data_IF_227448297230
#
_entry.id   IF_227448297230
#
_cell.length_a   1.000
_cell.length_b   1.000
_cell.length_c   1.000
_cell.angle_alpha   90.00
_cell.angle_beta   90.00
_cell.angle_gamma   90.00
#
_symmetry.space_group_name_H-M   'P 1'
#
loop_
_entity.id
_entity.type
_entity.pdbx_description
1 polymer ?
#
# COMPACT_ATOMS: atom_id res chain seq x y z
N UNK A 1 12.92 -30.66 -4.90
CA UNK A 1 11.12 -30.81 -4.64
C UNK A 1 10.67 -29.58 -5.07
N UNK A 2 10.05 -29.38 -6.10
CA UNK A 2 9.43 -27.94 -6.66
C UNK A 2 9.08 -27.26 -5.62
N UNK A 3 9.21 -26.08 -5.10
CA UNK A 3 8.23 -25.57 -4.04
C UNK A 3 6.79 -25.07 -4.31
N UNK A 4 6.61 -25.25 -5.45
CA UNK A 4 5.28 -25.59 -6.60
C UNK A 4 4.13 -26.70 -5.59
N UNK A 5 5.03 -27.68 -4.96
CA UNK A 5 4.22 -28.69 -4.40
C UNK A 5 4.55 -28.74 -2.96
N UNK A 6 4.27 -28.18 -1.78
CA UNK A 6 4.93 -27.92 -0.84
C UNK A 6 3.39 -28.64 -0.30
N UNK A 7 2.41 -28.33 -0.73
CA UNK A 7 1.03 -28.48 -0.05
C UNK A 7 0.35 -29.98 -0.39
N UNK A 8 1.29 -31.02 -0.76
CA UNK A 8 1.21 -32.22 -0.99
C UNK A 8 0.77 -33.14 0.48
N UNK A 9 -0.32 -33.76 0.86
CA UNK A 9 0.07 -34.93 1.74
C UNK A 9 0.62 -36.24 1.90
N UNK A 10 1.10 -36.45 2.47
CA UNK A 10 1.71 -38.15 2.47
C UNK A 10 1.31 -39.08 2.03
N UNK A 11 -0.21 -38.78 1.25
CA UNK A 11 -1.33 -40.27 0.95
C UNK A 11 -0.82 -40.81 -0.14
N UNK A 12 -0.81 -41.92 0.32
CA UNK A 12 -0.78 -42.91 -1.45
C UNK A 12 -1.53 -43.01 -2.16
N UNK A 13 -2.53 -42.25 -2.68
CA UNK A 13 -3.19 -41.98 -4.15
C UNK A 13 -2.65 -41.53 -4.86
N UNK A 14 -3.80 -41.36 -6.55
CA UNK A 14 -2.86 -41.24 -7.65
C UNK A 14 -3.18 -39.69 -7.48
N UNK A 15 -1.97 -38.34 -7.38
CA UNK A 15 -2.70 -37.34 -7.49
C UNK A 15 -3.03 -36.77 -8.94
N UNK A 16 -3.74 -35.32 -9.39
CA UNK A 16 -3.51 -35.08 -10.92
C UNK A 16 -3.62 -33.99 -10.75
N UNK A 17 -2.91 -33.33 -11.52
CA UNK A 17 -2.59 -31.56 -11.58
C UNK A 17 -3.51 -31.49 -13.09
N UNK A 18 -4.43 -29.91 -12.69
CA UNK A 18 -4.76 -29.02 -13.65
C UNK A 18 -3.17 -28.02 -14.27
N UNK A 19 -2.99 -28.45 -15.17
CA UNK A 19 -1.69 -27.76 -15.86
C UNK A 19 -1.85 -26.38 -16.41
N UNK A 20 -3.61 -25.52 -16.59
CA UNK A 20 -3.80 -24.40 -16.37
C UNK A 20 -3.63 -23.68 -14.83
N UNK A 21 -4.18 -24.17 -13.73
CA UNK A 21 -4.23 -23.13 -13.41
C UNK A 21 -3.32 -23.93 -12.08
N UNK A 22 -2.55 -24.91 -11.88
CA UNK A 22 -1.47 -25.87 -11.08
C UNK A 22 -2.14 -25.67 -9.78
N UNK A 23 -3.55 -26.01 -9.63
CA UNK A 23 -4.28 -26.67 -8.22
C UNK A 23 -4.04 -27.99 -8.27
N UNK A 24 -4.17 -28.61 -7.46
CA UNK A 24 -4.18 -30.44 -6.79
C UNK A 24 -6.04 -30.24 -6.95
N UNK A 25 -6.61 -30.97 -7.69
CA UNK A 25 -7.58 -31.35 -7.41
C UNK A 25 -8.03 -33.13 -7.38
N UNK A 26 -8.51 -33.42 -6.44
CA UNK A 26 -9.07 -35.07 -5.96
C UNK A 26 -9.89 -35.90 -7.03
N UNK A 27 -10.34 -35.01 -7.97
CA UNK A 27 -11.38 -35.03 -9.40
C UNK A 27 -10.68 -34.99 -10.53
N UNK A 28 -9.87 -35.79 -11.11
CA UNK A 28 -9.54 -35.78 -12.27
C UNK A 28 -9.03 -37.61 -12.60
N UNK A 29 -10.08 -38.13 -12.94
CA UNK A 29 -10.26 -39.02 -13.74
C UNK A 29 -9.50 -39.62 -14.90
N UNK A 30 -8.46 -40.09 -15.49
CA UNK A 30 -7.71 -40.42 -16.38
C UNK A 30 -8.46 -40.00 -17.71
N UNK A 31 -7.14 -38.58 -18.44
CA UNK A 31 -6.67 -39.04 -19.84
C UNK A 31 -7.90 -38.85 -20.81
N UNK A 32 -8.83 -37.84 -20.55
CA UNK A 32 -9.47 -37.31 -22.24
C UNK A 32 -10.44 -36.26 -22.20
N UNK A 33 -9.83 -35.32 -22.69
CA UNK A 33 -10.85 -34.13 -22.96
C UNK A 33 -12.43 -34.02 -22.92
N UNK A 34 -12.88 -35.48 -23.21
CA UNK A 34 -14.22 -35.75 -23.83
C UNK A 34 -15.02 -35.84 -22.85
N UNK A 35 -15.12 -36.32 -21.79
CA UNK A 35 -15.63 -36.40 -20.30
C UNK A 35 -16.37 -35.27 -19.56
N UNK A 36 -16.62 -33.99 -19.64
CA UNK A 36 -17.47 -33.02 -18.80
C UNK A 36 -18.24 -32.70 -19.40
N UNK A 37 -19.42 -33.22 -19.64
CA UNK A 37 -20.44 -32.30 -20.88
C UNK A 37 -21.98 -33.43 -20.57
N UNK A 38 -21.45 -34.54 -19.94
CA UNK A 38 -22.74 -35.40 -19.51
C UNK A 38 -22.90 -35.58 -17.68
N UNK A 39 -22.43 -35.16 -17.06
CA UNK A 39 -22.30 -35.81 -15.48
C UNK A 39 -21.68 -34.41 -14.78
N UNK A 40 -22.82 -33.39 -14.78
CA UNK A 40 -22.69 -32.87 -13.19
C UNK A 40 -24.27 -31.54 -13.39
N UNK A 41 -24.71 -31.99 -12.46
CA UNK A 41 -26.12 -30.99 -12.56
C UNK A 41 -26.04 -29.23 -12.01
N UNK A 42 -25.78 -28.46 -12.48
CA UNK A 42 -25.93 -27.28 -12.11
C UNK A 42 -25.06 -27.18 -10.84
N UNK A 43 -24.39 -26.38 -10.38
CA UNK A 43 -24.13 -25.00 -9.45
C UNK A 43 -22.98 -25.47 -7.99
N UNK A 44 -22.29 -26.17 -8.43
CA UNK A 44 -20.99 -26.83 -7.62
C UNK A 44 -19.93 -27.03 -7.84
N UNK A 45 -19.17 -26.49 -8.89
CA UNK A 45 -17.82 -26.83 -9.21
C UNK A 45 -16.99 -25.57 -9.56
N UNK A 46 -16.01 -25.37 -9.02
CA UNK A 46 -14.61 -24.32 -9.08
C UNK A 46 -14.28 -23.73 -11.11
N UNK A 47 -14.97 -22.76 -10.89
CA UNK A 47 -14.65 -21.96 -12.13
C UNK A 47 -13.47 -22.54 -13.02
N UNK A 48 -14.48 -22.70 -14.69
CA UNK A 48 -13.48 -23.41 -15.51
C UNK A 48 -12.40 -22.79 -15.49
N UNK A 49 -11.54 -23.29 -15.19
CA UNK A 49 -9.70 -23.00 -15.45
C UNK A 49 -9.53 -22.78 -17.12
N UNK A 50 -10.73 -23.29 -18.03
CA UNK A 50 -10.35 -22.94 -19.70
C UNK A 50 -10.77 -21.27 -19.59
N UNK A 51 -11.32 -20.22 -19.02
CA UNK A 51 -11.63 -18.85 -19.10
C UNK A 51 -10.13 -18.64 -19.15
N UNK A 52 -9.05 -18.97 -18.62
CA UNK A 52 -8.19 -17.90 -18.41
C UNK A 52 -7.01 -18.61 -19.30
N UNK A 53 -6.42 -18.32 -19.77
CA UNK A 53 -4.93 -19.58 -20.60
C UNK A 53 -3.72 -19.14 -19.88
N UNK A 54 -2.72 -20.17 -19.54
CA UNK A 54 -1.61 -20.19 -18.61
C UNK A 54 -0.83 -19.08 -18.68
N UNK A 55 -0.56 -18.28 -17.39
CA UNK A 55 0.32 -17.00 -17.80
C UNK A 55 1.63 -17.98 -17.75
N UNK A 56 2.45 -17.66 -19.14
CA UNK A 56 3.38 -17.55 -18.62
C UNK A 56 4.37 -16.38 -18.23
N UNK A 57 5.61 -16.73 -17.42
CA UNK A 57 6.28 -15.88 -16.96
C UNK A 57 7.19 -15.21 -17.76
N UNK A 58 7.00 -14.12 -18.03
CA UNK A 58 7.94 -13.45 -19.02
C UNK A 58 8.87 -12.37 -18.89
N UNK A 59 10.49 -12.59 -18.21
CA UNK A 59 10.77 -12.29 -17.48
C UNK A 59 11.66 -10.74 -18.81
N UNK A 60 11.81 -9.20 -18.37
CA UNK A 60 11.96 -8.52 -19.31
C UNK A 60 13.34 -8.81 -20.43
N UNK A 61 13.89 -8.45 -21.65
CA UNK A 61 14.75 -8.58 -21.88
C UNK A 61 16.06 -7.73 -21.18
N UNK A 62 17.46 -8.34 -21.08
CA UNK A 62 18.28 -7.05 -20.42
C UNK A 62 18.69 -5.83 -20.98
N UNK A 63 18.09 -4.94 -20.17
CA UNK A 63 18.65 -3.66 -20.87
C UNK A 63 18.25 -2.87 -19.97
N UNK A 64 18.02 -1.25 -20.55
CA UNK A 64 17.50 -0.32 -19.21
C UNK A 64 15.64 -0.57 -18.67
N UNK A 65 15.07 -0.93 -19.49
CA UNK A 65 14.22 -1.05 -19.29
C UNK A 65 13.38 -2.64 -18.06
N UNK A 66 14.79 -3.70 -18.06
CA UNK A 66 14.40 -4.69 -17.21
C UNK A 66 14.83 -4.17 -15.74
N UNK A 67 15.48 -2.70 -15.71
CA UNK A 67 15.68 -2.19 -14.05
C UNK A 67 14.17 -1.41 -13.26
N UNK A 68 14.03 -1.78 -12.82
CA UNK A 68 12.95 -1.24 -11.86
C UNK A 68 13.55 -0.06 -11.37
N UNK A 69 13.17 2.01 -11.91
CA UNK A 69 13.41 2.52 -10.65
C UNK A 69 12.45 3.04 -10.26
N UNK A 70 12.45 4.13 -9.54
CA UNK A 70 11.28 4.96 -8.55
C UNK A 70 11.31 6.40 -9.44
N UNK A 71 10.15 6.52 -10.34
CA UNK A 71 9.73 7.50 -11.16
C UNK A 71 9.17 8.73 -10.82
N UNK A 72 8.55 8.37 -9.35
CA UNK A 72 7.74 9.47 -8.23
C UNK A 72 9.37 10.18 -7.63
N UNK A 73 9.72 11.00 -7.94
CA UNK A 73 10.72 11.14 -6.69
C UNK A 73 10.02 12.06 -5.77
N UNK A 74 9.23 12.59 -6.40
CA UNK A 74 8.27 13.64 -5.44
C UNK A 74 7.76 13.00 -3.94
N UNK A 75 7.70 11.29 -4.22
CA UNK A 75 7.07 10.43 -3.06
C UNK A 75 7.97 10.35 -2.22
N UNK A 76 9.49 10.65 -2.38
CA UNK A 76 10.29 10.15 -1.71
C UNK A 76 10.58 11.29 -0.44
N UNK A 77 9.87 12.45 -0.46
CA UNK A 77 10.57 13.12 0.64
C UNK A 77 9.78 12.27 1.84
N UNK A 78 9.87 12.74 2.86
CA UNK A 78 9.36 12.24 4.13
C UNK A 78 7.97 13.05 4.42
N UNK A 79 6.82 12.69 4.29
CA UNK A 79 5.83 12.68 5.25
C UNK A 79 6.00 13.54 6.92
N UNK A 80 5.87 14.49 6.46
CA UNK A 80 6.28 15.39 8.20
C UNK A 80 4.79 15.08 9.02
N UNK A 81 4.17 14.37 9.29
CA UNK A 81 3.23 14.37 10.17
C UNK A 81 1.68 12.98 9.38
N UNK A 82 1.73 11.97 10.55
CA UNK A 82 0.71 10.93 10.02
C UNK A 82 -0.05 10.84 11.08
N UNK A 83 -1.67 10.93 10.41
CA UNK A 83 -2.89 10.57 11.40
C UNK A 83 -2.98 8.72 11.68
N UNK A 84 -2.97 8.15 12.66
CA UNK A 84 -3.78 7.04 12.31
C UNK A 84 -4.81 7.07 13.36
N UNK A 85 -6.47 6.46 12.45
CA UNK A 85 -7.09 6.53 13.43
C UNK A 85 -8.08 4.93 12.98
N UNK A 86 -8.50 5.18 13.83
CA UNK A 86 -9.96 3.98 13.71
C UNK A 86 -10.90 4.07 14.85
N UNK A 87 -12.54 3.47 13.99
CA UNK A 87 -13.52 3.03 14.21
C UNK A 87 -14.05 2.34 15.45
N UNK A 88 -15.27 2.31 16.43
CA UNK A 88 -15.79 1.28 16.83
C UNK A 88 -17.03 1.44 16.35
N UNK A 89 -17.66 0.33 16.47
CA UNK A 89 -19.25 0.58 16.24
C UNK A 89 -20.03 -0.79 16.33
N UNK A 90 -21.00 -0.45 16.82
CA UNK A 90 -22.05 -1.35 17.28
C UNK A 90 -22.30 -1.72 16.18
N UNK A 91 -23.10 -3.31 16.39
CA UNK A 91 -23.09 -4.45 15.36
C UNK A 91 -25.00 -4.31 15.66
N UNK A 92 -25.43 -3.78 14.50
CA UNK A 92 -27.36 -4.61 14.66
C UNK A 92 -27.52 -5.48 13.63
N UNK A 93 -28.06 -6.70 13.89
CA UNK A 93 -28.55 -7.94 13.08
C UNK A 93 -29.45 -7.01 12.01
N UNK A 94 -29.22 -7.02 10.85
CA UNK A 94 -30.02 -7.14 9.60
C UNK A 94 -31.31 -8.13 9.33
N UNK A 95 -32.54 -8.11 9.38
CA UNK A 95 -33.22 -9.12 9.22
C UNK A 95 -34.16 -8.91 7.46
N UNK A 96 -33.75 -7.76 6.98
CA UNK A 96 -34.64 -7.30 5.84
C UNK A 96 -33.85 -7.10 4.26
N UNK A 97 -32.61 -7.45 4.41
CA UNK A 97 -31.63 -7.09 3.15
C UNK A 97 -31.04 -9.21 2.80
N UNK A 98 -31.76 -9.11 1.52
CA UNK A 98 -30.96 -11.05 1.23
C UNK A 98 -29.46 -10.40 1.21
N UNK A 99 -28.55 -11.25 1.72
CA UNK A 99 -26.95 -11.20 1.70
C UNK A 99 -26.25 -10.26 2.75
N UNK A 100 -27.18 -9.57 3.58
CA UNK A 100 -26.54 -8.74 3.96
C UNK A 100 -27.00 -8.90 5.69
N UNK A 101 -26.12 -9.73 6.64
CA UNK A 101 -26.37 -9.93 7.85
C UNK A 101 -26.09 -9.21 8.90
N UNK A 102 -25.57 -7.86 9.18
CA UNK A 102 -25.16 -6.95 9.90
C UNK A 102 -25.21 -5.93 9.71
N UNK A 103 -25.65 -4.59 10.34
CA UNK A 103 -25.27 -3.49 10.32
C UNK A 103 -24.11 -2.63 11.19
N UNK A 104 -23.46 -2.05 10.91
CA UNK A 104 -21.95 -1.30 11.28
C UNK A 104 -22.66 0.07 11.74
N UNK A 105 -22.81 0.18 12.98
CA UNK A 105 -23.04 2.02 13.61
C UNK A 105 -22.29 2.39 14.48
N UNK A 106 -21.32 3.34 13.76
CA UNK A 106 -19.87 4.01 14.30
C UNK A 106 -20.64 4.52 15.62
N UNK A 107 -19.77 4.05 16.88
CA UNK A 107 -19.92 4.43 18.11
C UNK A 107 -19.29 5.53 18.76
N UNK A 108 -17.99 5.61 18.12
CA UNK A 108 -16.54 5.95 18.87
C UNK A 108 -15.83 5.86 17.80
N UNK A 109 -14.54 6.88 17.71
CA UNK A 109 -13.19 6.49 17.55
C UNK A 109 -12.30 6.84 18.07
N UNK A 110 -11.09 6.73 17.87
CA UNK A 110 -9.62 6.82 18.25
C UNK A 110 -8.36 7.74 16.86
N UNK A 111 -7.39 8.21 17.55
CA UNK A 111 -6.80 8.96 16.52
C UNK A 111 -5.75 9.57 17.69
N UNK A 112 -4.09 9.26 16.46
CA UNK A 112 -2.73 9.06 16.87
C UNK A 112 -2.21 10.15 15.74
N UNK A 113 -1.64 11.17 16.30
CA UNK A 113 -0.51 12.12 15.41
C UNK A 113 0.57 11.78 15.79
N UNK A 114 1.54 11.11 15.08
CA UNK A 114 2.43 10.58 14.70
C UNK A 114 3.32 12.26 14.06
N UNK A 115 4.49 12.92 14.51
CA UNK A 115 5.38 13.70 14.37
C UNK A 115 6.44 13.00 13.06
N UNK A 116 7.30 14.47 12.84
CA UNK A 116 8.60 14.11 12.13
C UNK A 116 9.47 13.88 12.77
N UNK A 117 9.73 13.52 14.00
CA UNK A 117 10.91 12.67 14.91
C UNK A 117 9.82 11.13 15.36
N UNK A 118 9.12 10.99 14.72
CA UNK A 118 8.24 9.14 15.11
C UNK A 118 8.12 9.18 16.33
N UNK A 119 7.22 10.12 17.34
CA UNK A 119 6.99 10.67 18.64
C UNK A 119 5.47 10.89 18.35
N UNK A 120 4.58 10.71 18.88
CA UNK A 120 3.25 11.04 19.33
C UNK A 120 3.07 12.81 19.89
N UNK A 121 2.65 13.76 18.86
CA UNK A 121 2.47 14.94 19.18
C UNK A 121 1.27 15.23 20.87
N UNK A 122 0.97 14.27 20.24
CA UNK A 122 -0.38 14.56 21.62
C UNK A 122 -0.18 12.83 22.15
N UNK A 123 -1.45 12.94 23.64
CA UNK A 123 -1.92 12.08 23.55
C UNK A 123 -3.25 11.39 22.75
N UNK A 124 -3.63 10.18 22.40
CA UNK A 124 -4.71 9.44 21.78
C UNK A 124 -5.76 10.48 22.06
N UNK A 125 -6.50 10.96 20.85
CA UNK A 125 -7.85 11.35 21.36
C UNK A 125 -8.66 10.56 20.68
N UNK A 126 -9.80 10.32 22.03
CA UNK A 126 -10.17 9.51 21.74
C UNK A 126 -12.10 9.94 21.84
N UNK A 127 -12.98 9.61 21.10
CA UNK A 127 -14.70 9.87 21.48
C UNK A 127 -15.09 8.78 21.35
N UNK A 128 -16.58 9.19 22.47
CA UNK A 128 -17.79 7.88 22.08
C UNK A 128 -18.99 8.98 22.04
N UNK A 129 -19.81 8.31 20.90
CA UNK A 129 -20.98 9.29 21.06
C UNK A 129 -22.09 8.71 19.64
N UNK A 130 -23.07 9.11 19.23
CA UNK A 130 -24.17 8.21 18.33
C UNK A 130 -23.34 8.94 17.13
N UNK A 131 -22.86 10.84 17.77
CA UNK A 131 -22.44 11.75 16.16
C UNK A 131 -21.13 11.32 15.74
N UNK A 132 -20.15 10.13 16.10
CA UNK A 132 -18.65 9.78 16.04
C UNK A 132 -18.15 10.15 14.74
N UNK A 133 -18.96 10.08 14.01
CA UNK A 133 -18.17 9.99 12.20
C UNK A 133 -18.02 11.96 11.99
N UNK A 134 -19.38 12.78 12.51
CA UNK A 134 -19.22 14.03 11.95
C UNK A 134 -18.45 14.36 12.99
N UNK A 135 -18.23 14.19 14.57
CA UNK A 135 -17.55 14.36 14.96
C UNK A 135 -15.62 14.23 15.11
N UNK A 136 -15.25 13.05 14.49
CA UNK A 136 -14.54 12.66 13.49
C UNK A 136 -14.12 13.77 12.55
N UNK A 137 -14.66 13.90 11.61
CA UNK A 137 -13.99 14.40 10.14
C UNK A 137 -14.68 15.96 11.33
N UNK A 138 -14.75 16.51 11.84
CA UNK A 138 -14.69 17.83 12.76
C UNK A 138 -13.33 18.36 13.08
N UNK A 139 -12.99 17.10 13.70
CA UNK A 139 -11.73 17.02 14.92
C UNK A 139 -10.76 16.35 13.70
N UNK A 140 -10.83 15.91 12.17
CA UNK A 140 -9.49 15.73 11.78
C UNK A 140 -9.16 17.19 10.57
N UNK A 141 -10.53 17.98 10.50
CA UNK A 141 -10.37 19.10 9.77
C UNK A 141 -9.52 19.98 10.55
N UNK A 142 -9.85 20.26 11.83
CA UNK A 142 -9.46 21.12 12.92
C UNK A 142 -7.77 20.79 13.01
N UNK A 143 -7.45 19.60 12.97
CA UNK A 143 -5.97 19.31 13.22
C UNK A 143 -5.44 19.37 11.66
N UNK A 144 -6.05 19.04 10.96
CA UNK A 144 -5.31 19.23 9.97
C UNK A 144 -4.85 20.82 9.25
N UNK A 145 -5.84 21.73 9.61
CA UNK A 145 -5.59 23.42 9.80
C UNK A 145 -5.01 23.87 10.31
N UNK A 146 -4.28 23.02 11.84
CA UNK A 146 -2.77 23.31 12.50
C UNK A 146 -2.01 22.98 12.14
N UNK A 147 -1.94 21.71 11.88
CA UNK A 147 -0.74 20.68 10.75
C UNK A 147 -0.32 21.63 9.44
N UNK A 148 -1.21 22.43 8.72
CA UNK A 148 -0.79 23.05 7.78
C UNK A 148 -0.21 24.32 7.86
N UNK A 149 -0.65 25.30 9.17
CA UNK A 149 0.12 26.14 9.51
C UNK A 149 1.42 26.06 10.16
N UNK A 150 1.91 24.99 10.75
CA UNK A 150 3.10 24.70 10.76
C UNK A 150 3.95 23.83 9.94
N UNK A 151 3.57 23.31 9.07
CA UNK A 151 4.18 23.14 7.26
C UNK A 151 4.48 24.59 6.97
N UNK A 152 3.29 25.23 6.59
CA UNK A 152 4.21 26.91 6.02
C UNK A 152 4.81 27.55 7.04
N UNK A 153 5.30 27.23 8.72
CA UNK A 153 6.03 27.87 9.57
C UNK A 153 7.55 27.64 8.74
N UNK A 154 8.05 28.71 7.94
CA UNK A 154 9.47 28.67 7.54
C UNK A 154 10.35 28.48 9.23
N UNK A 155 10.79 27.24 9.20
CA UNK A 155 11.96 26.94 10.43
C UNK A 155 13.18 26.93 9.33
N UNK A 156 14.32 27.83 10.18
CA UNK A 156 15.74 27.59 9.39
C UNK A 156 15.97 27.01 9.72
N UNK A 157 16.92 26.51 8.59
CA UNK A 157 17.71 25.31 8.16
C UNK A 157 19.19 25.11 9.22
N UNK A 158 19.14 23.98 9.97
CA UNK A 158 20.09 23.91 10.64
C UNK A 158 21.00 22.84 10.08
N UNK A 159 22.12 23.20 8.79
CA UNK A 159 23.23 22.48 9.05
C UNK A 159 24.07 22.76 9.77
N UNK A 160 24.73 21.89 9.89
CA UNK A 160 25.74 20.84 10.20
C UNK A 160 27.38 21.26 9.55
N UNK A 161 28.78 21.49 10.18
CA UNK A 161 30.03 21.66 9.19
C UNK A 161 29.85 20.17 8.13
N UNK A 162 29.43 19.44 8.67
CA UNK A 162 29.90 17.81 7.66
C UNK A 162 28.38 17.97 7.02
N UNK A 163 27.01 18.69 6.70
CA UNK A 163 26.13 18.48 6.09
C UNK A 163 26.74 19.84 4.64
N UNK A 164 27.26 20.26 5.09
CA UNK A 164 28.00 21.84 4.09
C UNK A 164 28.92 21.23 3.31
N UNK A 165 29.83 20.48 3.93
CA UNK A 165 30.68 19.86 3.35
C UNK A 165 29.99 18.40 2.03
N UNK A 166 29.39 18.00 2.91
CA UNK A 166 28.87 17.02 1.82
C UNK A 166 27.78 17.69 1.01
N UNK A 167 27.48 18.58 1.14
CA UNK A 167 26.36 19.63 0.19
C UNK A 167 27.54 19.86 -0.56
N UNK A 168 28.50 20.73 -0.81
CA UNK A 168 29.80 21.19 -1.20
C UNK A 168 30.09 20.32 -2.17
N UNK A 169 30.64 18.84 -1.53
CA UNK A 169 31.09 17.58 -2.58
C UNK A 169 30.06 16.61 -3.58
N UNK A 170 28.31 17.19 -2.83
CA UNK A 170 27.67 16.50 -4.23
C UNK A 170 27.43 16.89 -5.45
N UNK A 171 28.15 15.78 -6.31
CA UNK A 171 28.31 16.60 -7.53
C UNK A 171 26.51 15.56 -8.33
N UNK A 172 25.59 15.07 -7.70
CA UNK A 172 24.03 14.14 -7.87
C UNK A 172 23.27 15.03 -7.29
N UNK A 173 22.01 14.84 -7.86
CA UNK A 173 20.78 15.05 -6.65
C UNK A 173 20.55 13.80 -6.19
N UNK A 174 20.07 14.09 -4.32
CA UNK A 174 19.90 13.35 -3.54
C UNK A 174 18.48 12.81 -3.97
N UNK A 175 17.85 12.90 -4.42
CA UNK A 175 16.18 12.31 -4.70
C UNK A 175 16.75 12.13 -6.15
N UNK A 176 16.87 12.51 -7.40
CA UNK A 176 16.60 11.79 -8.74
C UNK A 176 18.06 11.10 -9.02
N UNK A 177 18.64 11.14 -8.26
CA UNK A 177 20.51 10.61 -8.78
C UNK A 177 21.00 11.36 -9.64
N UNK A 178 20.25 11.92 -10.54
CA UNK A 178 20.89 12.58 -12.06
C UNK A 178 22.12 13.93 -11.55
N UNK A 179 22.97 13.61 -12.24
CA UNK A 179 24.39 14.54 -12.08
C UNK A 179 23.78 16.22 -11.91
N UNK A 180 23.87 16.97 -10.91
CA UNK A 180 23.98 18.29 -10.78
C UNK A 180 24.50 18.82 -11.88
N UNK A 181 23.71 19.91 -12.90
CA UNK A 181 24.56 20.80 -13.92
C UNK A 181 25.01 21.64 -13.30
N UNK A 182 26.59 21.96 -13.61
CA UNK A 182 26.90 23.32 -13.17
C UNK A 182 26.02 24.31 -13.45
N UNK A 183 25.33 25.56 -13.51
CA UNK A 183 25.15 26.35 -13.44
C UNK A 183 26.25 27.61 -14.07
N UNK A 184 26.69 27.21 -15.71
CA UNK A 184 27.41 28.05 -16.08
C UNK A 184 26.40 29.46 -16.46
N UNK A 185 26.54 30.62 -15.29
CA UNK A 185 25.73 31.56 -15.70
C UNK A 185 25.55 32.15 -14.22
N UNK A 186 25.84 33.38 -13.88
CA UNK A 186 26.01 34.37 -13.24
C UNK A 186 24.60 34.76 -13.17
N UNK A 187 23.37 34.22 -12.71
CA UNK A 187 22.26 35.34 -12.00
C UNK A 187 22.40 35.26 -10.22
N UNK A 188 23.10 36.54 -10.19
CA UNK A 188 23.51 36.77 -8.77
C UNK A 188 22.61 36.10 -7.39
N UNK A 189 23.24 35.22 -6.86
CA UNK A 189 22.86 34.61 -5.46
C UNK A 189 21.56 36.14 -4.94
N UNK A 190 20.69 35.65 -4.89
CA UNK A 190 19.59 36.50 -3.91
C UNK A 190 20.36 36.79 -2.60
N UNK A 191 20.88 37.74 -2.04
CA UNK A 191 21.64 38.03 -0.86
C UNK A 191 20.91 36.75 -0.05
N UNK A 192 21.64 36.14 0.92
CA UNK A 192 21.36 35.62 2.25
C UNK A 192 20.86 36.68 2.97
N UNK A 193 19.95 36.59 3.07
CA UNK A 193 18.72 37.49 4.04
C UNK A 193 19.60 37.08 5.32
N UNK A 194 20.72 37.83 5.55
CA UNK A 194 21.03 37.66 7.24
C UNK A 194 19.62 38.09 7.85
N UNK A 195 19.52 37.39 8.75
CA UNK A 195 18.50 37.52 10.12
C UNK A 195 19.22 38.31 10.96
#
# INVERSE_FOLDING_TARGET
MSRLLGDLTKFNGETFYCYSCLKNSRILIKGSFTLLKDYLPYGSLPLPCNEHSPQRIVMPEPGEESVLQFKQHKFSQPVPYVIYADFEALIEPMQNIPGKTASHIPCGYAYLIIGPNGLPLKPVTAYRGSDAVDHFITSIVREKDILAKKLHTITPMHMTTRDLEEFQKATHCNLCKKMTRERSGERSRPPLRKI
#
